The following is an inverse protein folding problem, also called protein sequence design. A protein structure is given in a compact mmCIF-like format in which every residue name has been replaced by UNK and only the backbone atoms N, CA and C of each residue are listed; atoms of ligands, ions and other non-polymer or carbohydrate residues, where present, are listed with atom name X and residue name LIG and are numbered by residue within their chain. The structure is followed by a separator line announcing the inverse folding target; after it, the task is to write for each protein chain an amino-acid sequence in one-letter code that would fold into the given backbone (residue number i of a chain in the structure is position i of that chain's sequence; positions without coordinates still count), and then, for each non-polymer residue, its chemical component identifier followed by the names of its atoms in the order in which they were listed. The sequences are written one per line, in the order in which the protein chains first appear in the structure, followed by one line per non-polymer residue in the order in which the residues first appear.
data_IF_836377661124
#
_entry.id   IF_836377661124
#
_cell.length_a   1.000
_cell.length_b   1.000
_cell.length_c   1.000
_cell.angle_alpha   90.00
_cell.angle_beta   90.00
_cell.angle_gamma   90.00
#
_symmetry.space_group_name_H-M   'P 1'
#
loop_
_entity.id
_entity.type
_entity.pdbx_description
1 polymer ?
#
# COMPACT_ATOMS: atom_id res chain seq x y z
N UNK A 1 23.15 -43.73 29.13
CA UNK A 1 22.37 -43.28 29.26
C UNK A 1 21.81 -41.70 29.35
N UNK A 2 22.92 -40.74 29.43
CA UNK A 2 22.73 -39.20 29.52
C UNK A 2 22.52 -38.41 28.84
N UNK A 3 22.42 -39.07 27.35
CA UNK A 3 22.09 -38.19 26.06
C UNK A 3 20.63 -38.36 25.47
N UNK A 4 20.15 -39.38 26.40
CA UNK A 4 18.98 -39.25 25.72
C UNK A 4 17.72 -38.11 26.84
N UNK A 5 18.41 -37.66 27.70
CA UNK A 5 17.51 -37.05 29.07
C UNK A 5 18.12 -35.32 28.24
N UNK A 6 19.14 -34.87 27.79
CA UNK A 6 19.28 -33.87 27.43
C UNK A 6 18.20 -33.27 26.00
N UNK A 7 18.10 -34.56 25.14
CA UNK A 7 17.30 -34.08 24.45
C UNK A 7 15.72 -33.81 24.80
N UNK A 8 15.69 -34.67 25.74
CA UNK A 8 14.11 -34.49 26.17
C UNK A 8 14.09 -33.28 27.40
N UNK A 9 14.87 -32.71 27.89
CA UNK A 9 15.10 -31.47 28.57
C UNK A 9 14.96 -30.39 27.61
N UNK A 10 15.81 -30.70 26.28
CA UNK A 10 15.87 -29.37 25.59
C UNK A 10 14.31 -29.65 24.90
N UNK A 11 13.69 -30.22 24.53
CA UNK A 11 12.25 -30.20 24.19
C UNK A 11 11.45 -29.56 24.69
N UNK A 12 11.09 -30.10 26.48
CA UNK A 12 10.57 -28.90 27.16
C UNK A 12 11.28 -27.83 27.20
N UNK A 13 12.28 -27.25 27.53
CA UNK A 13 12.34 -25.99 27.41
C UNK A 13 11.83 -25.16 25.93
N UNK A 14 11.64 -25.88 25.17
CA UNK A 14 11.74 -25.19 23.68
C UNK A 14 9.65 -25.05 23.61
N UNK A 15 9.43 -26.36 24.05
CA UNK A 15 8.10 -26.35 24.54
C UNK A 15 7.32 -25.35 25.41
N UNK A 16 8.18 -24.90 26.52
CA UNK A 16 7.39 -23.90 27.22
C UNK A 16 7.76 -22.66 26.24
N UNK A 17 9.18 -22.53 25.72
CA UNK A 17 9.73 -20.89 25.38
C UNK A 17 8.66 -20.34 24.00
N UNK A 18 8.11 -21.46 23.45
CA UNK A 18 7.36 -21.44 22.38
C UNK A 18 5.81 -21.31 23.11
N UNK A 19 5.48 -21.59 24.20
CA UNK A 19 3.90 -21.01 24.75
C UNK A 19 4.26 -20.09 25.36
N UNK A 20 5.98 -19.07 26.00
CA UNK A 20 5.53 -18.01 26.56
C UNK A 20 5.64 -16.96 25.14
N UNK A 21 5.61 -17.37 23.84
CA UNK A 21 6.13 -16.66 22.79
C UNK A 21 4.29 -16.63 22.71
N UNK A 22 3.96 -17.73 22.46
CA UNK A 22 2.06 -17.49 22.04
C UNK A 22 1.40 -16.82 22.58
N UNK A 23 1.70 -16.57 24.45
CA UNK A 23 0.98 -16.27 25.37
C UNK A 23 1.29 -14.69 25.18
N UNK A 24 2.85 -14.14 25.01
CA UNK A 24 3.05 -12.99 24.65
C UNK A 24 2.43 -11.95 23.34
N UNK A 25 2.01 -13.18 22.08
CA UNK A 25 1.97 -12.71 21.20
C UNK A 25 0.17 -12.42 21.30
N UNK A 26 -0.77 -13.10 22.26
CA UNK A 26 -1.85 -13.07 22.69
C UNK A 26 -2.24 -11.52 23.59
N UNK A 27 -0.94 -11.42 24.45
CA UNK A 27 -1.16 -10.48 24.94
C UNK A 27 -0.93 -8.77 24.19
N UNK A 28 0.13 -9.16 23.39
CA UNK A 28 0.28 -8.00 22.35
C UNK A 28 -0.70 -7.69 21.53
N UNK A 29 -1.75 -9.02 20.93
CA UNK A 29 -2.99 -8.85 20.32
C UNK A 29 -3.93 -8.38 21.19
N UNK A 30 -3.95 -8.55 22.40
CA UNK A 30 -5.07 -8.33 22.99
C UNK A 30 -5.09 -6.53 23.43
N UNK A 31 -4.04 -5.99 23.38
CA UNK A 31 -3.33 -4.74 23.37
C UNK A 31 -3.92 -3.56 22.13
N UNK A 32 -3.56 -4.25 21.00
CA UNK A 32 -3.63 -4.04 19.88
C UNK A 32 -5.00 -4.26 19.67
N UNK A 33 -6.17 -5.35 20.26
CA UNK A 33 -7.41 -5.36 19.70
C UNK A 33 -8.18 -4.14 20.86
N UNK A 34 -8.67 -2.98 20.62
CA UNK A 34 -9.54 -2.26 20.88
C UNK A 34 -10.68 -3.21 20.02
N UNK A 35 -11.89 -3.51 20.48
CA UNK A 35 -12.77 -4.09 19.61
C UNK A 35 -13.72 -2.76 19.84
N UNK A 36 -13.82 -2.49 18.71
CA UNK A 36 -15.15 -1.16 18.43
C UNK A 36 -16.15 -2.10 17.78
N UNK A 37 -17.49 -2.80 18.82
CA UNK A 37 -18.19 -3.02 18.33
C UNK A 37 -18.45 -3.14 17.13
N UNK A 38 -18.82 -2.80 16.00
CA UNK A 38 -19.76 -2.24 14.77
C UNK A 38 -21.15 -2.52 15.03
N UNK A 39 -21.91 -1.23 15.45
CA UNK A 39 -23.12 -1.29 15.21
C UNK A 39 -24.12 -2.08 14.16
N UNK A 40 -24.93 -2.76 15.11
CA UNK A 40 -26.19 -3.23 13.82
C UNK A 40 -26.71 -2.58 12.90
N UNK A 41 -26.82 -3.40 12.03
CA UNK A 41 -27.83 -2.50 10.68
C UNK A 41 -29.11 -3.25 11.23
N UNK A 42 -29.90 -2.22 11.08
CA UNK A 42 -31.87 -2.85 10.97
C UNK A 42 -32.42 -1.57 11.71
N UNK A 43 -33.23 -0.75 11.10
CA UNK A 43 -33.47 0.44 11.25
C UNK A 43 -34.88 0.58 11.62
N UNK A 44 -35.21 1.71 12.19
CA UNK A 44 -36.85 2.68 12.10
C UNK A 44 -37.53 2.12 13.21
N UNK A 45 -37.55 2.77 14.23
CA UNK A 45 -38.75 3.71 14.76
C UNK A 45 -39.41 3.02 16.16
N UNK A 46 -39.48 3.94 16.90
CA UNK A 46 -40.21 4.41 17.64
C UNK A 46 -39.10 4.19 19.19
N UNK A 47 -39.86 5.31 20.41
CA UNK A 47 -39.48 5.66 21.66
C UNK A 47 -39.09 4.66 22.60
N UNK A 48 -38.08 5.20 23.55
CA UNK A 48 -37.77 4.37 24.89
C UNK A 48 -37.98 3.15 25.10
N UNK A 49 -37.21 2.05 25.26
CA UNK A 49 -37.17 1.10 26.11
C UNK A 49 -35.51 0.90 26.38
N UNK A 50 -35.51 1.60 27.52
CA UNK A 50 -34.34 1.35 28.15
C UNK A 50 -34.18 0.18 28.65
N UNK A 51 -33.35 -0.97 28.44
CA UNK A 51 -33.26 -2.27 28.91
C UNK A 51 -32.16 -2.34 29.69
N UNK A 52 -32.86 -1.83 30.94
CA UNK A 52 -31.75 -1.88 32.36
C UNK A 52 -31.91 -3.31 32.79
N UNK A 53 -30.13 -3.48 32.20
CA UNK A 53 -29.55 -4.69 32.61
C UNK A 53 -28.92 -4.67 33.96
N UNK A 54 -29.60 -5.02 35.19
CA UNK A 54 -29.49 -5.32 36.49
C UNK A 54 -28.87 -6.59 36.04
N UNK A 55 -27.31 -5.85 36.31
CA UNK A 55 -26.37 -7.63 37.18
C UNK A 55 -26.85 -7.69 38.85
N UNK A 56 -27.57 -8.99 39.30
CA UNK A 56 -27.57 -8.95 40.34
C UNK A 56 -25.95 -10.06 40.84
N UNK A 57 -25.33 -9.36 41.79
CA UNK A 57 -24.38 -9.46 42.26
C UNK A 57 -24.61 -11.22 43.13
N UNK A 58 -24.26 -12.65 42.56
CA UNK A 58 -24.27 -13.97 42.92
C UNK A 58 -23.93 -13.79 44.34
N UNK A 59 -22.98 -12.67 45.01
CA UNK A 59 -22.35 -12.84 46.46
C UNK A 59 -23.46 -12.55 47.08
N UNK A 60 -24.63 -12.19 46.91
CA UNK A 60 -25.48 -11.31 48.22
C UNK A 60 -26.60 -12.69 48.32
N UNK A 61 -27.44 -13.31 46.83
CA UNK A 61 -28.08 -14.04 46.63
C UNK A 61 -27.72 -15.48 47.63
N UNK A 62 -26.68 -15.80 47.20
CA UNK A 62 -25.89 -17.22 48.24
C UNK A 62 -25.86 -17.04 49.39
N UNK A 63 -25.89 -15.70 49.84
CA UNK A 63 -25.83 -14.81 51.29
C UNK A 63 -26.79 -14.91 52.30
N UNK A 64 -28.20 -14.65 51.09
CA UNK A 64 -29.57 -14.62 51.97
C UNK A 64 -30.19 -15.94 51.70
N UNK A 65 -29.58 -17.01 50.69
CA UNK A 65 -30.22 -18.36 50.49
C UNK A 65 -29.20 -19.11 51.71
N UNK A 66 -27.78 -18.84 52.17
CA UNK A 66 -27.45 -19.15 53.75
C UNK A 66 -28.33 -18.81 54.78
N UNK A 67 -28.45 -17.87 54.80
CA UNK A 67 -29.59 -17.54 55.97
C UNK A 67 -30.65 -18.26 56.18
N UNK A 68 -31.41 -18.15 54.55
CA UNK A 68 -32.63 -18.57 54.42
C UNK A 68 -32.96 -20.44 55.09
N UNK A 69 -31.75 -20.78 54.76
CA UNK A 69 -31.24 -22.65 55.14
C UNK A 69 -30.89 -22.16 56.68
N UNK A 70 -30.15 -21.53 57.46
CA UNK A 70 -29.95 -21.40 58.60
C UNK A 70 -31.48 -21.41 59.62
N UNK A 71 -31.70 -19.89 58.86
CA UNK A 71 -34.02 -19.67 59.39
C UNK A 71 -34.93 -21.32 59.49
N UNK A 72 -34.47 -21.94 58.58
CA UNK A 72 -35.31 -23.30 58.35
C UNK A 72 -34.25 -24.35 58.96
N UNK A 73 -33.31 -24.40 59.54
CA UNK A 73 -32.66 -25.43 60.16
C UNK A 73 -32.25 -24.74 61.89
N UNK A 74 -32.97 -23.76 62.23
CA UNK A 74 -33.20 -23.22 63.30
C UNK A 74 -34.44 -23.11 63.87
N UNK A 75 -35.18 -23.87 62.79
CA UNK A 75 -36.33 -23.91 63.43
C UNK A 75 -36.75 -24.93 63.72
N UNK A 76 -36.09 -26.04 63.76
CA UNK A 76 -35.91 -27.50 63.67
C UNK A 76 -35.53 -27.57 65.05
N UNK A 77 -35.16 -26.42 66.10
CA UNK A 77 -34.14 -26.90 67.17
C UNK A 77 -34.79 -25.52 68.38
N UNK A 78 -35.79 -25.01 67.91
CA UNK A 78 -36.36 -24.89 69.41
C UNK A 78 -38.01 -25.56 69.59
N UNK A 79 -38.08 -26.40 70.17
CA UNK A 79 -39.08 -27.27 70.90
C UNK A 79 -38.57 -27.58 72.49
N UNK A 80 -38.42 -26.29 73.22
CA UNK A 80 -38.19 -26.29 74.47
C UNK A 80 -39.83 -26.77 74.59
N UNK A 81 -40.17 -27.11 75.73
CA UNK A 81 -41.20 -28.22 76.72
C UNK A 81 -42.32 -27.52 77.24
N UNK A 82 -43.73 -27.17 77.08
CA UNK A 82 -44.21 -27.03 77.69
C UNK A 82 -44.91 -27.74 78.59
N UNK A 83 -44.15 -27.85 79.90
CA UNK A 83 -44.84 -28.22 81.37
C UNK A 83 -46.00 -28.01 81.31
N UNK A 84 -46.93 -29.27 81.47
CA UNK A 84 -48.04 -29.10 82.52
C UNK A 84 -47.52 -29.72 83.80
N UNK A 85 -48.72 -29.64 84.76
CA UNK A 85 -48.49 -29.52 86.08
C UNK A 85 -48.73 -31.34 86.32
N UNK A 86 -48.36 -31.06 87.58
CA UNK A 86 -49.42 -32.58 88.00
C UNK A 86 -50.49 -32.51 88.62
N UNK A 87 -51.73 -33.60 88.22
CA UNK A 87 -52.94 -33.56 88.64
C UNK A 87 -52.49 -35.00 89.31
N UNK A 88 -52.55 -35.08 91.08
CA UNK A 88 -52.82 -35.75 91.73
C UNK A 88 -53.77 -36.98 91.67
N UNK A 89 -53.49 -38.19 91.64
CA UNK A 89 -53.90 -39.68 91.81
C UNK A 89 -55.42 -38.65 92.85
N UNK A 90 -56.36 -39.50 92.24
CA UNK A 90 -57.70 -40.10 93.06
C UNK A 90 -58.12 -41.48 92.40
N UNK A 91 -58.13 -42.58 93.06
CA UNK A 91 -58.42 -44.08 92.97
C UNK A 91 -59.94 -44.01 92.82
N UNK A 92 -60.68 -44.35 91.89
CA UNK A 92 -61.94 -44.26 91.77
C UNK A 92 -62.22 -45.96 91.24
N UNK A 93 -62.81 -47.32 91.84
CA UNK A 93 -62.97 -48.75 91.17
C UNK A 93 -64.19 -48.29 90.54
N UNK A 94 -64.43 -48.78 89.08
CA UNK A 94 -65.71 -49.14 88.34
C UNK A 94 -65.38 -49.84 87.10
N UNK A 95 -66.30 -50.67 86.87
CA UNK A 95 -66.22 -51.80 85.85
C UNK A 95 -66.02 -51.81 84.51
N UNK A 96 -65.04 -52.54 83.14
CA UNK A 96 -65.03 -52.61 82.34
C UNK A 96 -66.16 -52.44 81.53
N UNK A 97 -66.60 -52.32 80.54
CA UNK A 97 -67.82 -52.76 79.47
C UNK A 97 -66.73 -52.69 78.23
N UNK A 98 -66.95 -54.08 78.06
CA UNK A 98 -66.30 -54.86 76.60
C UNK A 98 -66.88 -54.15 75.52
N UNK A 99 -67.63 -53.23 74.95
CA UNK A 99 -68.45 -52.75 74.38
C UNK A 99 -67.16 -51.90 73.04
N UNK A 100 -66.74 -51.02 74.09
CA UNK A 100 -66.28 -49.90 73.44
C UNK A 100 -64.78 -49.99 72.84
N UNK A 101 -63.81 -51.43 73.14
CA UNK A 101 -62.53 -51.76 72.72
C UNK A 101 -62.50 -52.24 71.54
N UNK A 102 -63.64 -52.56 70.62
CA UNK A 102 -63.73 -52.89 69.29
C UNK A 102 -63.43 -52.03 68.00
N UNK A 103 -64.60 -50.33 68.79
CA UNK A 103 -64.53 -49.33 67.80
C UNK A 103 -63.16 -48.38 67.89
N UNK A 104 -62.19 -48.51 69.42
CA UNK A 104 -60.59 -48.08 69.10
C UNK A 104 -59.54 -48.87 68.16
N UNK A 105 -59.75 -50.11 68.13
CA UNK A 105 -58.85 -50.99 67.30
C UNK A 105 -59.12 -50.62 65.81
N UNK A 106 -60.65 -50.79 65.40
CA UNK A 106 -60.62 -50.44 63.89
C UNK A 106 -60.08 -49.27 63.56
N UNK A 107 -60.27 -47.71 64.30
CA UNK A 107 -59.60 -46.45 63.96
C UNK A 107 -58.18 -47.03 63.93
N UNK A 108 -57.23 -47.62 64.84
CA UNK A 108 -56.37 -48.01 64.78
C UNK A 108 -55.78 -48.65 63.42
N UNK A 109 -56.48 -49.68 63.12
CA UNK A 109 -56.02 -50.01 61.70
C UNK A 109 -56.17 -49.41 60.82
N UNK A 110 -57.27 -48.62 60.71
CA UNK A 110 -57.51 -47.61 59.43
C UNK A 110 -56.36 -46.73 59.44
N UNK A 111 -55.75 -46.13 60.85
CA UNK A 111 -54.94 -45.06 61.05
C UNK A 111 -53.50 -45.79 59.92
N UNK A 112 -53.21 -46.70 60.50
CA UNK A 112 -52.09 -47.55 60.39
C UNK A 112 -51.81 -47.77 58.24
N UNK A 113 -53.17 -48.33 58.06
CA UNK A 113 -53.90 -48.65 56.30
C UNK A 113 -53.26 -47.24 55.63
N UNK A 114 -53.81 -45.94 56.27
CA UNK A 114 -53.71 -44.81 55.51
C UNK A 114 -52.41 -44.44 55.55
N UNK A 115 -51.58 -44.78 56.55
CA UNK A 115 -49.83 -44.37 56.50
C UNK A 115 -49.11 -44.95 55.52
N UNK A 116 -49.30 -46.57 55.55
CA UNK A 116 -48.78 -47.19 54.76
C UNK A 116 -48.75 -47.34 53.44
N UNK A 117 -50.59 -46.83 52.72
CA UNK A 117 -50.95 -45.94 51.29
C UNK A 117 -50.38 -44.95 50.84
N UNK A 118 -49.86 -44.04 52.25
CA UNK A 118 -48.93 -42.46 52.22
C UNK A 118 -47.69 -42.77 51.45
N UNK A 119 -47.35 -44.03 52.54
CA UNK A 119 -45.51 -44.58 52.18
C UNK A 119 -45.58 -45.10 50.76
N UNK A 120 -46.68 -45.63 49.89
CA UNK A 120 -46.01 -46.13 49.26
C UNK A 120 -46.61 -45.08 48.32
N UNK A 121 -47.11 -44.10 47.74
CA UNK A 121 -47.37 -43.65 47.10
C UNK A 121 -46.31 -42.61 47.35
N UNK A 122 -45.63 -42.11 48.14
CA UNK A 122 -44.31 -41.19 48.19
C UNK A 122 -43.08 -41.97 47.69
N UNK A 123 -43.41 -43.38 47.90
CA UNK A 123 -42.20 -44.26 47.41
C UNK A 123 -42.52 -44.21 45.66
N UNK A 124 -43.97 -44.86 44.74
CA UNK A 124 -44.14 -44.04 43.51
C UNK A 124 -43.62 -42.85 43.12
N UNK A 125 -43.81 -41.84 43.64
CA UNK A 125 -43.30 -40.38 43.35
C UNK A 125 -41.62 -40.25 43.46
N UNK A 126 -41.14 -40.95 44.63
CA UNK A 126 -39.86 -40.95 44.28
C UNK A 126 -39.09 -41.91 42.87
N UNK A 127 -39.62 -43.16 42.98
CA UNK A 127 -39.59 -43.76 41.48
C UNK A 127 -39.80 -43.07 39.95
N UNK A 128 -40.75 -42.37 40.19
CA UNK A 128 -41.32 -41.65 38.79
C UNK A 128 -40.24 -40.16 38.68
N UNK A 129 -39.50 -39.53 40.01
CA UNK A 129 -38.85 -38.27 40.17
C UNK A 129 -37.39 -39.24 39.48
N UNK A 130 -37.14 -40.16 39.48
CA UNK A 130 -35.86 -40.89 39.14
C UNK A 130 -35.26 -41.39 38.14
N UNK A 131 -36.75 -41.80 37.84
CA UNK A 131 -36.98 -41.61 35.80
C UNK A 131 -37.09 -40.73 35.42
N UNK A 132 -37.83 -39.90 35.36
CA UNK A 132 -37.66 -38.18 34.78
C UNK A 132 -36.83 -37.85 35.06
N UNK A 133 -35.50 -37.63 35.76
CA UNK A 133 -34.02 -37.62 35.89
C UNK A 133 -33.23 -38.61 35.01
N UNK A 134 -33.51 -39.83 35.01
CA UNK A 134 -32.68 -40.40 34.04
C UNK A 134 -32.68 -40.40 32.39
N UNK A 135 -34.38 -39.93 32.09
CA UNK A 135 -34.82 -39.59 30.95
C UNK A 135 -34.27 -38.36 30.46
N UNK A 136 -34.34 -37.49 31.26
CA UNK A 136 -33.52 -35.93 31.17
C UNK A 136 -32.12 -35.83 30.68
N UNK A 137 -31.62 -36.84 31.95
CA UNK A 137 -29.93 -37.20 31.24
C UNK A 137 -29.38 -37.67 29.95
N UNK A 138 -30.71 -38.77 29.69
CA UNK A 138 -30.56 -39.06 28.28
C UNK A 138 -30.30 -38.46 27.39
N UNK A 139 -31.70 -37.77 27.57
CA UNK A 139 -32.30 -36.58 26.25
C UNK A 139 -30.98 -35.22 26.19
N UNK A 140 -30.17 -35.05 27.51
CA UNK A 140 -28.93 -34.03 27.10
C UNK A 140 -27.41 -34.84 26.42
N UNK A 141 -27.81 -35.92 26.72
CA UNK A 141 -26.42 -36.87 26.19
C UNK A 141 -26.64 -37.07 24.92
N UNK A 142 -27.92 -37.04 24.28
CA UNK A 142 -28.26 -37.11 22.82
C UNK A 142 -28.64 -36.00 22.19
N UNK A 143 -28.41 -35.31 23.07
CA UNK A 143 -28.45 -33.70 22.43
C UNK A 143 -26.52 -33.26 22.42
N UNK A 144 -26.19 -33.65 23.24
CA UNK A 144 -24.60 -33.06 23.37
C UNK A 144 -24.14 -34.08 21.99
N UNK A 145 -24.16 -35.02 22.04
CA UNK A 145 -23.67 -36.18 21.02
C UNK A 145 -24.08 -35.55 19.53
N UNK A 146 -25.76 -35.15 19.54
CA UNK A 146 -25.58 -34.31 18.04
C UNK A 146 -24.95 -33.25 18.08
N UNK A 147 -24.53 -32.24 19.05
CA UNK A 147 -24.00 -31.04 18.57
C UNK A 147 -22.71 -31.23 18.29
N UNK A 148 -22.00 -32.57 18.51
CA UNK A 148 -20.65 -32.87 18.71
C UNK A 148 -20.50 -33.39 17.35
N UNK A 149 -21.46 -34.32 16.60
CA UNK A 149 -21.68 -34.56 15.36
C UNK A 149 -21.83 -33.55 14.35
N UNK A 150 -22.42 -32.60 14.84
CA UNK A 150 -22.79 -31.56 14.20
C UNK A 150 -21.48 -30.11 13.55
N UNK A 151 -20.64 -30.57 14.57
CA UNK A 151 -19.21 -29.83 15.62
C UNK A 151 -18.32 -30.73 14.51
N UNK A 152 -18.29 -31.97 14.28
CA UNK A 152 -17.39 -32.62 13.29
C UNK A 152 -17.39 -32.47 12.19
N UNK A 153 -19.01 -32.07 11.15
CA UNK A 153 -19.63 -32.60 10.53
C UNK A 153 -18.93 -31.03 9.82
N UNK A 154 -19.11 -29.69 10.47
CA UNK A 154 -18.71 -28.67 10.56
C UNK A 154 -17.23 -28.59 9.98
N UNK A 155 -16.61 -29.04 10.90
CA UNK A 155 -14.89 -29.09 10.81
C UNK A 155 -14.63 -30.16 9.76
N UNK A 156 -15.26 -30.83 9.39
CA UNK A 156 -14.68 -31.46 7.89
C UNK A 156 -15.13 -30.46 6.99
N UNK A 157 -16.31 -29.89 6.82
CA UNK A 157 -16.76 -29.39 5.38
C UNK A 157 -15.79 -28.02 5.63
N UNK A 158 -15.41 -27.47 6.45
CA UNK A 158 -14.32 -26.47 6.47
C UNK A 158 -12.94 -26.91 6.16
N UNK A 159 -12.43 -28.26 6.64
CA UNK A 159 -11.28 -28.61 6.44
C UNK A 159 -11.51 -29.01 4.14
N UNK A 160 -12.68 -29.59 4.10
CA UNK A 160 -12.85 -29.73 2.56
C UNK A 160 -12.85 -28.61 1.34
N UNK A 161 -13.60 -27.05 2.30
CA UNK A 161 -13.34 -26.35 1.75
C UNK A 161 -12.21 -25.22 1.83
N UNK A 162 -10.91 -25.69 2.97
CA UNK A 162 -9.77 -25.27 3.25
C UNK A 162 -8.73 -26.13 1.57
N UNK A 163 -8.84 -26.94 1.80
CA UNK A 163 -8.52 -28.16 1.22
C UNK A 163 -8.93 -27.40 -0.46
N UNK A 164 -10.00 -27.60 -1.18
CA UNK A 164 -10.39 -26.96 -2.37
C UNK A 164 -9.81 -25.50 -2.55
N UNK A 165 -9.78 -24.65 -1.73
CA UNK A 165 -9.04 -23.40 -1.80
C UNK A 165 -7.36 -23.52 -1.97
N UNK A 166 -6.84 -24.28 -1.60
CA UNK A 166 -5.54 -24.40 -1.69
C UNK A 166 -5.07 -25.28 -2.80
N UNK A 167 -6.01 -26.02 -3.20
CA UNK A 167 -5.83 -26.38 -4.60
C UNK A 167 -6.37 -25.61 -5.39
N UNK A 168 -6.91 -24.83 -5.65
CA UNK A 168 -7.06 -23.64 -6.35
C UNK A 168 -6.53 -22.32 -6.54
N UNK A 169 -5.79 -22.41 -4.67
CA UNK A 169 -4.48 -21.42 -4.95
C UNK A 169 -3.03 -21.76 -5.73
N UNK A 170 -3.20 -23.10 -5.84
CA UNK A 170 -2.02 -24.27 -6.26
C UNK A 170 -1.78 -23.69 -7.85
N UNK A 171 -3.30 -24.36 -8.41
CA UNK A 171 -3.69 -23.73 -9.88
C UNK A 171 -3.25 -22.53 -10.33
N UNK A 172 -3.75 -21.81 -9.34
CA UNK A 172 -3.44 -20.35 -10.19
C UNK A 172 -2.20 -19.95 -9.94
N UNK A 173 -1.63 -20.50 -9.02
CA UNK A 173 -0.14 -19.73 -8.83
C UNK A 173 1.12 -20.60 -10.17
N UNK A 174 0.51 -21.74 -10.38
CA UNK A 174 0.87 -23.03 -11.33
C UNK A 174 0.85 -22.36 -12.58
N UNK A 175 -0.64 -21.73 -12.93
CA UNK A 175 -0.43 -20.98 -14.39
C UNK A 175 0.05 -19.50 -14.26
N UNK A 176 0.49 -19.07 -12.98
CA UNK A 176 0.51 -17.41 -13.69
C UNK A 176 2.22 -17.83 -13.69
N UNK A 177 2.73 -18.71 -12.96
CA UNK A 177 3.91 -19.25 -13.20
C UNK A 177 4.32 -19.41 -14.35
N UNK A 178 3.81 -20.49 -15.44
CA UNK A 178 3.71 -20.94 -16.26
C UNK A 178 3.52 -19.56 -17.59
N UNK A 179 3.04 -18.89 -17.08
CA UNK A 179 2.84 -17.52 -18.20
C UNK A 179 3.80 -16.23 -17.99
N UNK A 180 4.65 -16.30 -16.98
CA UNK A 180 5.51 -15.35 -16.57
C UNK A 180 6.74 -15.93 -17.11
N UNK A 181 7.13 -17.67 -17.51
CA UNK A 181 8.07 -18.22 -17.62
C UNK A 181 8.04 -17.84 -19.38
N UNK A 182 5.99 -18.06 -20.58
CA UNK A 182 6.34 -17.79 -21.22
C UNK A 182 6.90 -16.06 -21.52
N UNK A 183 6.24 -15.54 -20.63
CA UNK A 183 6.86 -14.38 -21.39
C UNK A 183 7.96 -14.53 -21.23
N UNK A 184 8.67 -14.51 -20.14
CA UNK A 184 10.35 -14.30 -20.51
C UNK A 184 10.87 -15.02 -21.61
N UNK A 185 10.61 -16.10 -21.67
CA UNK A 185 11.55 -16.91 -23.16
C UNK A 185 10.72 -16.07 -24.55
N UNK A 186 9.36 -15.27 -24.80
CA UNK A 186 9.36 -14.68 -25.50
C UNK A 186 10.32 -13.15 -25.35
N UNK A 187 10.64 -12.24 -24.24
CA UNK A 187 11.76 -11.50 -23.73
C UNK A 187 12.62 -11.73 -24.43
N UNK A 188 13.37 -12.71 -24.17
CA UNK A 188 14.46 -13.30 -24.93
C UNK A 188 14.47 -13.49 -26.77
N UNK A 189 13.77 -14.37 -26.77
CA UNK A 189 13.63 -13.88 -28.31
C UNK A 189 13.61 -12.66 -28.79
N UNK A 190 12.64 -11.70 -28.51
CA UNK A 190 12.50 -10.30 -28.73
C UNK A 190 13.89 -9.27 -28.84
N UNK A 191 14.47 -9.96 -27.55
CA UNK A 191 15.83 -8.83 -27.45
C UNK A 191 16.83 -9.74 -28.25
N UNK A 192 17.15 -11.26 -28.66
CA UNK A 192 18.00 -11.93 -29.91
C UNK A 192 17.36 -11.25 -31.14
N UNK A 193 16.15 -11.24 -31.66
CA UNK A 193 15.59 -11.03 -32.86
C UNK A 193 16.34 -8.97 -33.35
N UNK A 194 16.45 -8.48 -32.00
CA UNK A 194 16.62 -6.80 -31.78
C UNK A 194 17.86 -6.55 -32.52
N UNK A 195 18.78 -8.03 -31.67
CA UNK A 195 20.73 -7.83 -31.27
C UNK A 195 20.78 -8.40 -32.65
N UNK A 196 19.92 -9.59 -33.40
CA UNK A 196 20.15 -9.57 -35.02
C UNK A 196 20.39 -8.76 -36.23
N UNK A 197 19.04 -7.91 -35.49
CA UNK A 197 18.82 -6.63 -36.54
C UNK A 197 19.78 -5.47 -36.32
N UNK A 198 20.26 -4.99 -35.47
CA UNK A 198 20.92 -3.69 -34.94
C UNK A 198 22.79 -4.66 -35.32
N UNK A 199 23.18 -6.10 -35.52
CA UNK A 199 24.12 -6.67 -36.06
C UNK A 199 24.10 -6.36 -37.46
N UNK A 200 23.18 -6.75 -37.82
CA UNK A 200 23.03 -6.56 -40.02
C UNK A 200 22.60 -4.83 -40.11
N UNK A 201 22.35 -4.34 -39.49
CA UNK A 201 22.20 -2.46 -39.65
C UNK A 201 23.67 -2.29 -39.31
N UNK A 202 24.71 -2.27 -38.85
CA UNK A 202 26.05 -2.29 -38.02
C UNK A 202 26.74 -2.93 -39.61
N UNK A 203 26.43 -3.93 -40.27
CA UNK A 203 27.25 -4.55 -41.20
C UNK A 203 26.53 -4.04 -42.35
N UNK A 204 25.85 -3.58 -42.88
CA UNK A 204 25.72 -2.63 -44.02
C UNK A 204 26.47 -1.56 -43.83
N UNK A 205 26.07 -0.63 -42.68
CA UNK A 205 26.76 0.76 -42.40
C UNK A 205 28.35 0.33 -42.81
N UNK A 206 29.08 -0.31 -42.03
CA UNK A 206 30.18 -0.71 -42.27
C UNK A 206 30.76 -1.22 -43.90
N UNK A 207 29.97 -1.73 -45.25
CA UNK A 207 30.03 -2.25 -46.00
C UNK A 207 30.36 -1.22 -47.10
N UNK A 208 29.12 0.20 -46.62
CA UNK A 208 28.75 1.07 -47.72
C UNK A 208 29.95 2.42 -47.03
N UNK A 209 30.52 1.96 -45.80
CA UNK A 209 31.47 3.17 -45.69
C UNK A 209 33.21 2.75 -46.40
N UNK A 210 32.80 1.01 -46.06
CA UNK A 210 34.34 0.99 -46.66
C UNK A 210 34.31 0.62 -48.63
N UNK A 211 33.04 0.97 -48.87
CA UNK A 211 32.88 0.97 -50.56
C UNK A 211 33.07 2.55 -50.96
N UNK A 212 32.72 3.35 -50.21
CA UNK A 212 32.90 4.77 -50.23
C UNK A 212 34.76 5.68 -50.13
N UNK A 213 35.43 4.70 -49.16
CA UNK A 213 36.27 5.22 -49.21
C UNK A 213 37.13 4.08 -50.01
N UNK A 214 36.80 3.07 -50.52
CA UNK A 214 37.80 2.71 -51.53
C UNK A 214 37.55 3.28 -53.28
N UNK A 215 36.33 4.15 -53.02
CA UNK A 215 35.94 4.76 -54.41
C UNK A 215 36.49 5.93 -54.24
N UNK A 216 36.66 6.29 -52.93
CA UNK A 216 37.57 7.84 -53.07
C UNK A 216 38.86 7.66 -53.29
N UNK A 217 39.65 6.56 -52.69
CA UNK A 217 41.20 5.97 -52.76
C UNK A 217 40.85 5.95 -54.21
N UNK A 218 40.65 5.17 -55.16
CA UNK A 218 40.54 5.47 -56.37
C UNK A 218 40.38 7.03 -57.20
N UNK A 219 39.69 7.18 -57.14
CA UNK A 219 39.73 8.64 -57.68
C UNK A 219 40.71 9.73 -57.04
N UNK A 220 41.38 9.85 -56.31
CA UNK A 220 42.57 10.06 -55.43
C UNK A 220 43.62 9.50 -56.45
N UNK A 221 43.94 8.43 -56.87
CA UNK A 221 44.53 8.22 -57.55
C UNK A 221 44.48 8.49 -59.10
N UNK A 222 43.57 8.34 -60.20
CA UNK A 222 42.88 8.91 -61.08
C UNK A 222 43.50 10.24 -61.44
N UNK A 223 43.01 11.33 -60.42
CA UNK A 223 43.24 12.80 -60.24
C UNK A 223 44.92 12.66 -60.36
N UNK A 224 45.59 12.38 -59.15
CA UNK A 224 47.17 12.10 -59.34
C UNK A 224 47.98 12.00 -60.96
N UNK A 225 47.30 10.84 -61.16
CA UNK A 225 48.17 10.29 -62.56
C UNK A 225 47.50 11.25 -63.42
N UNK A 226 46.24 12.01 -63.80
CA UNK A 226 46.00 12.56 -64.53
C UNK A 226 47.23 14.33 -64.56
N UNK A 227 47.74 14.62 -63.54
CA UNK A 227 48.18 15.96 -63.18
C UNK A 227 49.32 16.05 -63.03
N UNK A 228 50.15 14.78 -62.97
CA UNK A 228 51.33 14.34 -63.20
C UNK A 228 51.59 14.17 -65.07
N UNK A 229 50.71 13.81 -65.43
CA UNK A 229 50.61 13.87 -67.22
C UNK A 229 50.96 15.05 -67.80
N UNK A 230 49.53 15.68 -67.19
CA UNK A 230 49.75 17.06 -68.34
C UNK A 230 50.96 18.38 -67.28
N UNK A 231 51.51 17.80 -66.22
CA UNK A 231 52.99 18.45 -65.92
C UNK A 231 54.22 18.19 -66.66
N UNK A 232 54.15 17.41 -67.22
CA UNK A 232 55.09 16.39 -68.14
C UNK A 232 55.33 16.80 -69.37
N UNK A 233 54.24 17.45 -70.40
CA UNK A 233 53.57 17.72 -71.25
C UNK A 233 53.77 19.09 -71.26
N UNK A 234 53.53 20.29 -70.20
CA UNK A 234 53.80 21.69 -70.39
C UNK A 234 55.45 22.28 -70.22
N UNK A 235 56.28 21.10 -69.82
CA UNK A 235 57.64 21.31 -69.35
C UNK A 235 58.52 20.58 -70.79
N UNK A 236 58.09 20.09 -71.75
CA UNK A 236 58.58 20.08 -73.21
C UNK A 236 58.29 21.17 -73.99
N UNK A 237 57.14 21.81 -73.77
CA UNK A 237 56.65 22.56 -74.59
C UNK A 237 57.28 24.16 -74.53
N UNK A 238 57.78 24.18 -73.26
CA UNK A 238 58.33 25.79 -73.08
C UNK A 238 59.91 25.85 -72.98
N UNK A 239 60.66 24.62 -73.00
CA UNK A 239 62.13 24.34 -73.19
C UNK A 239 62.71 24.60 -74.69
N UNK A 240 61.89 24.31 -75.38
CA UNK A 240 61.78 24.29 -77.02
C UNK A 240 61.89 25.98 -78.05
N UNK A 241 60.90 26.60 -76.93
CA UNK A 241 60.28 28.15 -77.04
C UNK A 241 61.79 28.83 -76.67
N UNK A 242 61.91 28.93 -75.56
CA UNK A 242 63.00 29.47 -74.92
C UNK A 242 64.65 29.87 -76.19
N UNK A 243 64.84 28.93 -76.69
CA UNK A 243 66.26 28.49 -77.05
C UNK A 243 66.20 29.47 -78.59
N UNK A 244 65.07 29.83 -78.87
CA UNK A 244 64.45 30.90 -80.12
C UNK A 244 64.83 32.14 -80.36
N UNK A 245 64.79 32.68 -78.52
CA UNK A 245 64.68 34.02 -78.59
C UNK A 245 65.40 34.98 -77.87
N UNK A 246 66.23 34.06 -77.06
CA UNK A 246 67.76 34.90 -76.73
C UNK A 246 68.70 35.43 -77.20
N UNK A 247 68.83 34.99 -78.72
CA UNK A 247 69.97 35.45 -79.71
C UNK A 247 69.29 36.65 -80.66
N UNK A 248 68.58 37.10 -80.21
CA UNK A 248 68.32 38.73 -80.89
C UNK A 248 68.41 40.03 -80.42
N UNK A 249 67.98 40.12 -78.71
CA UNK A 249 67.39 40.94 -78.16
C UNK A 249 68.93 41.39 -77.16
N UNK A 250 70.17 41.00 -77.75
CA UNK A 250 71.13 41.62 -76.69
C UNK A 250 72.12 42.56 -77.36
N UNK A 251 71.53 43.11 -77.79
CA UNK A 251 72.62 44.52 -78.81
C UNK A 251 72.33 45.67 -78.41
N UNK A 252 70.85 46.13 -78.29
CA UNK A 252 70.50 47.79 -78.28
C UNK A 252 70.16 48.44 -77.21
N UNK A 253 69.85 47.64 -75.76
CA UNK A 253 69.38 48.65 -74.56
C UNK A 253 70.76 48.72 -73.01
N UNK A 254 71.59 48.88 -73.79
CA UNK A 254 72.59 49.35 -72.68
C UNK A 254 73.08 50.71 -72.72
N UNK A 255 72.16 51.64 -73.10
CA UNK A 255 72.80 52.94 -73.42
C UNK A 255 71.50 54.02 -72.66
N UNK A 256 70.93 53.77 -71.74
CA UNK A 256 69.83 54.68 -70.99
C UNK A 256 69.97 54.38 -69.54
N UNK A 257 71.04 53.74 -68.79
CA UNK A 257 71.07 54.13 -67.45
C UNK A 257 72.01 55.28 -67.18
N UNK A 258 71.95 56.22 -67.67
CA UNK A 258 71.98 57.30 -66.80
C UNK A 258 71.82 58.31 -66.91
N UNK A 259 70.54 58.73 -66.63
CA UNK A 259 70.18 60.15 -65.94
C UNK A 259 68.90 60.08 -65.18
N UNK A 260 68.98 60.55 -64.19
CA UNK A 260 67.62 61.40 -62.83
C UNK A 260 67.48 60.06 -62.23
N UNK A 261 68.42 59.84 -61.14
CA UNK A 261 68.99 59.52 -59.93
C UNK A 261 69.05 61.12 -59.06
N UNK A 262 67.80 62.18 -59.51
CA UNK A 262 68.11 63.56 -58.76
C UNK A 262 66.61 63.90 -57.92
N UNK A 263 66.24 63.46 -57.15
CA UNK A 263 64.53 64.09 -56.75
C UNK A 263 64.10 63.63 -55.25
N UNK A 264 65.61 63.36 -54.16
CA UNK A 264 64.74 63.25 -52.59
C UNK A 264 64.69 64.31 -52.41
N UNK A 265 64.01 64.33 -51.08
CA UNK A 265 64.07 65.58 -50.30
C UNK A 265 63.37 66.40 -50.85
N UNK A 266 61.67 66.34 -50.49
CA UNK A 266 61.13 67.77 -49.62
C UNK A 266 59.56 67.04 -49.60
N UNK A 267 59.29 67.60 -48.44
CA UNK A 267 58.06 67.02 -47.80
C UNK A 267 57.47 66.24 -46.87
N UNK A 268 58.33 65.46 -46.01
CA UNK A 268 58.50 64.90 -44.79
C UNK A 268 58.93 66.37 -43.56
N UNK A 269 57.52 66.97 -43.49
CA UNK A 269 58.08 68.50 -42.82
C UNK A 269 56.38 69.44 -42.33
N UNK A 270 55.20 68.96 -42.83
CA UNK A 270 54.44 69.69 -42.28
C UNK A 270 52.64 69.18 -42.29
N UNK A 271 52.57 68.67 -40.59
CA UNK A 271 51.24 68.43 -40.13
C UNK A 271 51.57 67.94 -38.62
N UNK A 272 52.47 67.77 -37.89
CA UNK A 272 52.86 67.39 -36.47
C UNK A 272 52.40 68.79 -35.47
N UNK A 273 51.73 69.55 -35.94
CA UNK A 273 51.27 71.04 -35.46
C UNK A 273 50.02 71.66 -34.95
N UNK A 274 48.65 70.39 -34.64
CA UNK A 274 47.49 70.75 -34.48
C UNK A 274 46.79 70.05 -34.37
N UNK A 275 47.01 69.36 -32.79
CA UNK A 275 46.32 68.20 -32.05
C UNK A 275 46.82 67.84 -30.64
N UNK A 276 47.07 69.35 -30.03
CA UNK A 276 46.91 69.41 -28.77
C UNK A 276 46.49 70.62 -28.00
N UNK A 277 45.56 71.13 -28.19
CA UNK A 277 44.60 72.24 -27.19
C UNK A 277 43.08 72.26 -27.62
N UNK A 278 42.69 71.06 -26.90
CA UNK A 278 40.84 71.04 -26.24
C UNK A 278 40.67 69.53 -25.76
N UNK A 279 41.58 69.60 -25.15
CA UNK A 279 41.29 67.97 -24.11
C UNK A 279 40.87 68.86 -22.60
N UNK A 280 39.69 69.69 -22.20
CA UNK A 280 39.64 70.06 -21.20
C UNK A 280 38.19 70.50 -20.49
N UNK A 281 37.21 69.68 -20.58
CA UNK A 281 35.89 69.63 -20.70
C UNK A 281 34.80 69.38 -21.85
N UNK A 282 34.15 68.00 -21.56
CA UNK A 282 32.75 67.57 -20.98
C UNK A 282 33.09 66.07 -21.17
N UNK A 283 33.02 65.14 -19.93
CA UNK A 283 32.65 64.53 -19.64
C UNK A 283 31.31 63.71 -19.92
N UNK A 284 30.86 62.78 -20.43
CA UNK A 284 29.57 62.12 -19.66
C UNK A 284 28.28 61.84 -20.35
N UNK A 285 28.06 61.30 -21.46
CA UNK A 285 27.46 60.39 -22.09
C UNK A 285 27.79 59.57 -22.95
N UNK A 286 27.26 58.58 -23.17
CA UNK A 286 27.26 57.43 -24.17
C UNK A 286 28.52 56.22 -24.63
N UNK A 287 28.98 56.24 -23.80
CA UNK A 287 30.17 55.03 -24.13
C UNK A 287 30.38 53.79 -22.67
N UNK A 288 29.44 53.42 -22.07
CA UNK A 288 29.29 52.05 -21.02
C UNK A 288 28.44 51.53 -21.34
N UNK A 289 27.59 50.97 -22.26
CA UNK A 289 26.62 49.84 -22.42
C UNK A 289 26.49 48.81 -23.49
N UNK A 290 25.88 49.83 -24.91
CA UNK A 290 25.18 48.76 -25.45
C UNK A 290 25.19 49.14 -27.00
N UNK A 291 26.66 48.96 -27.29
CA UNK A 291 27.09 48.19 -29.03
C UNK A 291 28.29 48.48 -29.01
N UNK A 292 29.23 47.87 -29.42
CA UNK A 292 29.36 46.04 -29.70
C UNK A 292 30.35 45.76 -30.35
N UNK A 293 30.82 44.61 -30.22
CA UNK A 293 32.01 43.69 -30.87
C UNK A 293 32.78 43.18 -29.35
N UNK A 294 32.70 41.82 -29.42
CA UNK A 294 32.96 40.98 -30.26
C UNK A 294 33.09 39.62 -29.62
N UNK A 295 33.64 38.52 -30.79
CA UNK A 295 34.12 37.33 -30.13
C UNK A 295 33.05 35.97 -30.42
N UNK A 296 33.03 35.69 -31.82
CA UNK A 296 33.56 34.64 -32.14
C UNK A 296 33.63 33.50 -31.94
N UNK A 297 32.49 32.63 -33.08
CA UNK A 297 32.60 31.25 -33.82
C UNK A 297 32.24 30.10 -33.15
N UNK A 298 31.18 29.60 -34.39
CA UNK A 298 31.06 28.60 -34.24
C UNK A 298 29.41 27.44 -34.34
N UNK A 299 29.24 27.64 -35.61
CA UNK A 299 28.39 26.36 -36.01
C UNK A 299 27.11 25.85 -35.55
N UNK A 300 25.97 25.70 -36.77
CA UNK A 300 25.30 24.76 -37.11
C UNK A 300 23.85 25.00 -36.44
N UNK A 301 23.09 25.49 -38.03
CA UNK A 301 21.93 25.30 -37.97
C UNK A 301 21.14 24.38 -38.01
N UNK A 302 20.23 23.77 -37.53
CA UNK A 302 19.10 22.79 -37.50
C UNK A 302 17.77 22.93 -36.00
N UNK A 303 16.67 22.91 -36.22
CA UNK A 303 15.40 23.80 -35.33
C UNK A 303 15.26 22.57 -34.79
N UNK A 304 13.80 22.39 -34.12
CA UNK A 304 12.83 22.62 -33.13
C UNK A 304 12.73 22.19 -31.54
N UNK A 305 11.93 22.91 -31.30
CA UNK A 305 10.40 22.77 -30.38
C UNK A 305 10.67 22.18 -28.99
N UNK A 306 10.51 23.51 -27.99
CA UNK A 306 9.96 22.43 -26.88
C UNK A 306 10.02 22.05 -25.65
N UNK A 307 10.20 22.76 -24.53
CA UNK A 307 9.79 22.31 -23.44
C UNK A 307 10.46 21.80 -22.02
N UNK A 308 11.50 22.35 -21.47
CA UNK A 308 11.35 21.54 -20.38
C UNK A 308 11.91 23.08 -19.42
N UNK A 309 11.86 23.16 -18.24
CA UNK A 309 12.26 23.93 -16.91
C UNK A 309 12.55 25.44 -16.76
N UNK A 310 11.36 25.69 -15.96
CA UNK A 310 11.93 25.77 -14.48
C UNK A 310 12.65 27.26 -14.03
N UNK A 311 11.96 27.78 -13.54
CA UNK A 311 12.68 28.94 -12.79
C UNK A 311 11.40 29.96 -12.48
N UNK A 312 9.95 29.44 -12.06
CA UNK A 312 9.32 30.17 -11.09
C UNK A 312 9.20 30.66 -9.67
N UNK A 313 9.75 31.44 -8.97
CA UNK A 313 10.21 32.00 -7.92
C UNK A 313 9.77 33.63 -7.50
N UNK A 314 8.69 33.27 -6.98
CA UNK A 314 8.07 34.48 -6.34
C UNK A 314 7.37 35.74 -6.92
N UNK A 315 6.12 36.15 -6.48
CA UNK A 315 5.48 37.58 -5.88
C UNK A 315 4.59 37.78 -6.94
N UNK A 316 3.15 36.93 -6.47
CA UNK A 316 1.72 38.25 -6.74
C UNK A 316 0.81 37.63 -4.95
N UNK A 317 0.94 38.35 -4.07
CA UNK A 317 0.32 38.81 -2.90
C UNK A 317 -1.53 38.72 -3.25
N UNK A 318 -1.98 37.98 -3.35
CA UNK A 318 -3.28 37.51 -4.27
C UNK A 318 -4.06 37.42 -2.44
N UNK A 319 -5.01 38.71 -2.03
CA UNK A 319 -5.70 38.74 -0.31
C UNK A 319 -6.81 37.91 -1.40
N UNK A 320 -7.42 37.08 -0.40
CA UNK A 320 -8.60 36.05 -0.89
C UNK A 320 -8.19 34.61 0.04
N UNK A 321 -8.74 35.06 1.15
CA UNK A 321 -9.11 34.03 2.35
C UNK A 321 -8.06 32.56 2.37
N UNK A 322 -7.08 32.55 3.31
CA UNK A 322 -5.98 31.80 3.45
C UNK A 322 -6.33 30.46 4.47
N UNK A 323 -7.66 29.99 3.96
CA UNK A 323 -7.97 28.99 4.61
C UNK A 323 -8.19 27.75 3.47
N UNK A 324 -8.81 28.13 1.87
CA UNK A 324 -9.32 27.24 0.89
C UNK A 324 -8.12 27.24 -0.19
N UNK A 325 -6.90 28.31 -0.43
CA UNK A 325 -6.31 28.57 -1.39
C UNK A 325 -4.85 27.34 -0.92
N UNK A 326 -4.44 27.55 0.27
CA UNK A 326 -3.61 26.08 0.56
C UNK A 326 -4.14 24.81 0.31
N UNK A 327 -5.46 24.63 0.88
CA UNK A 327 -6.44 23.20 0.98
C UNK A 327 -6.59 22.58 -0.32
N UNK A 328 -6.81 23.51 -1.39
CA UNK A 328 -6.51 23.37 -3.16
C UNK A 328 -5.38 23.49 -3.31
N UNK A 329 -4.33 23.73 -3.24
CA UNK A 329 -2.64 23.36 -3.52
C UNK A 329 -2.40 21.80 -3.05
N UNK A 330 -3.22 21.57 -1.99
CA UNK A 330 -2.85 20.40 -1.19
C UNK A 330 -3.45 18.73 -2.16
N UNK A 331 -4.73 19.19 -1.91
CA UNK A 331 -5.69 18.57 -2.84
C UNK A 331 -4.87 18.21 -4.05
N UNK A 332 -4.51 19.16 -5.02
CA UNK A 332 -3.89 18.69 -6.70
C UNK A 332 -2.48 17.91 -5.91
N UNK A 333 -1.89 18.28 -5.38
CA UNK A 333 -0.70 17.30 -4.94
C UNK A 333 -1.01 16.19 -4.75
N UNK A 334 -1.93 15.46 -4.05
CA UNK A 334 -2.26 14.38 -3.53
C UNK A 334 -2.45 13.66 -5.02
N UNK A 335 -3.61 14.30 -5.59
CA UNK A 335 -4.08 14.02 -7.14
C UNK A 335 -3.27 13.97 -7.98
N UNK A 336 -1.95 14.80 -7.95
CA UNK A 336 -0.98 14.42 -9.04
C UNK A 336 0.00 13.24 -8.40
N UNK A 337 0.31 13.18 -7.13
CA UNK A 337 1.24 12.04 -6.89
C UNK A 337 0.43 10.61 -7.32
N UNK A 338 -0.61 10.59 -6.78
CA UNK A 338 -1.18 9.10 -6.87
C UNK A 338 -1.56 8.96 -8.29
N UNK A 339 -2.18 9.86 -9.34
CA UNK A 339 -2.37 10.15 -10.61
C UNK A 339 -0.89 9.60 -11.40
N UNK A 340 0.28 9.92 -11.38
CA UNK A 340 1.45 9.48 -11.48
C UNK A 340 1.58 7.99 -11.29
N UNK A 341 1.06 7.26 -10.66
CA UNK A 341 1.22 5.84 -10.22
C UNK A 341 -0.11 5.25 -11.01
N UNK A 342 -1.14 6.04 -11.27
CA UNK A 342 -2.33 5.52 -11.77
C UNK A 342 -1.98 5.22 -13.32
N UNK A 343 -1.98 3.75 -13.72
CA UNK A 343 -1.78 3.29 -14.92
C UNK A 343 -2.84 3.08 -15.97
N UNK A 344 -3.12 4.29 -16.66
CA UNK A 344 -4.75 4.33 -17.06
C UNK A 344 -4.16 4.00 -18.70
N UNK A 345 -5.41 2.98 -18.94
CA UNK A 345 -5.81 1.96 -20.36
C UNK A 345 -6.73 2.74 -21.06
N UNK A 346 -6.61 2.34 -22.25
CA UNK A 346 -7.82 2.68 -23.48
C UNK A 346 -9.20 1.91 -22.72
N UNK A 347 -9.27 1.27 -22.36
CA UNK A 347 -10.45 0.51 -21.35
C UNK A 347 -11.23 0.89 -20.68
N UNK A 348 -10.39 2.07 -20.27
CA UNK A 348 -11.55 3.31 -19.05
C UNK A 348 -12.09 4.11 -19.69
N UNK A 349 -12.17 4.85 -21.02
CA UNK A 349 -12.90 5.53 -21.62
C UNK A 349 -14.57 5.16 -21.03
N UNK A 350 -15.31 6.12 -20.55
CA UNK A 350 -16.52 6.42 -20.42
C UNK A 350 -16.66 5.75 -18.97
N UNK A 351 -15.60 5.17 -18.01
CA UNK A 351 -15.72 4.37 -16.31
C UNK A 351 -15.21 5.23 -15.73
N UNK A 352 -15.67 5.12 -14.53
CA UNK A 352 -15.01 5.81 -13.39
C UNK A 352 -15.41 5.49 -12.02
N UNK A 353 -14.51 5.48 -11.18
CA UNK A 353 -14.40 4.80 -9.48
C UNK A 353 -13.93 5.81 -8.74
N UNK A 354 -14.86 6.08 -7.39
CA UNK A 354 -14.44 6.95 -6.81
C UNK A 354 -13.80 6.39 -5.26
N UNK A 355 -12.58 6.53 -4.66
CA UNK A 355 -12.26 6.12 -4.02
C UNK A 355 -11.64 6.86 -2.60
N UNK A 356 -11.97 6.67 -1.52
CA UNK A 356 -11.88 7.13 -0.15
C UNK A 356 -10.91 6.42 0.20
N UNK A 357 -9.67 7.85 0.90
CA UNK A 357 -8.38 7.26 0.96
C UNK A 357 -8.09 8.08 2.63
N UNK A 358 -7.56 7.19 3.75
CA UNK A 358 -7.44 7.79 4.69
C UNK A 358 -6.46 8.16 5.57
N UNK A 359 -5.78 9.42 5.57
CA UNK A 359 -4.32 9.92 5.69
C UNK A 359 -3.88 10.24 7.35
N UNK A 360 -3.18 9.63 7.08
CA UNK A 360 -2.62 10.56 9.06
C UNK A 360 -1.77 11.75 8.90
N UNK A 361 -1.49 12.16 9.57
CA UNK A 361 -1.01 13.80 9.88
C UNK A 361 0.44 13.83 8.95
N UNK A 362 1.38 12.74 8.64
CA UNK A 362 2.04 12.80 8.32
C UNK A 362 2.03 12.64 6.53
N UNK A 363 1.17 12.29 6.01
CA UNK A 363 0.79 12.14 4.71
C UNK A 363 0.87 10.45 4.37
N UNK A 364 0.73 9.75 5.82
CA UNK A 364 0.91 7.77 5.32
C UNK A 364 -0.44 7.50 5.34
N UNK A 365 -0.66 6.78 4.26
CA UNK A 365 -2.10 6.54 4.14
C UNK A 365 -2.36 5.12 4.61
N UNK A 366 -2.74 5.24 5.76
CA UNK A 366 -3.42 4.09 6.42
C UNK A 366 -4.68 3.24 6.17
N UNK A 367 -5.33 3.67 5.02
CA UNK A 367 -6.40 2.68 4.82
C UNK A 367 -7.21 3.40 3.27
N UNK A 368 -7.77 2.49 2.98
CA UNK A 368 -9.03 2.88 1.37
C UNK A 368 -10.09 2.56 1.64
N UNK A 369 -11.26 2.75 1.19
CA UNK A 369 -12.70 2.43 0.62
C UNK A 369 -12.74 2.62 -0.92
N UNK A 370 -13.22 1.70 -1.30
CA UNK A 370 -13.07 1.62 -2.87
C UNK A 370 -14.84 1.69 -2.64
N UNK A 371 -15.23 2.73 -3.49
CA UNK A 371 -16.78 3.46 -3.33
C UNK A 371 -17.44 2.70 -5.07
N UNK A 372 -17.99 3.71 -4.96
CA UNK A 372 -19.31 3.00 -6.67
C UNK A 372 -18.25 3.42 -7.47
N UNK A 373 -18.23 2.78 -8.49
CA UNK A 373 -17.40 2.40 -9.79
C UNK A 373 -17.13 1.64 -10.63
N UNK A 374 -16.80 1.38 -11.84
CA UNK A 374 -16.12 0.35 -12.69
C UNK A 374 -14.55 -0.57 -12.03
N UNK A 375 -15.21 -2.26 -11.94
CA UNK A 375 -14.08 -2.93 -11.45
C UNK A 375 -12.57 -2.49 -11.76
N UNK A 376 -12.73 -2.39 -13.10
CA UNK A 376 -11.23 -2.54 -13.93
C UNK A 376 -10.23 -1.17 -13.33
N UNK A 377 -11.01 0.39 -13.54
CA UNK A 377 -10.98 1.35 -13.17
C UNK A 377 -10.34 1.38 -11.28
N UNK A 378 -11.04 0.94 -10.48
CA UNK A 378 -11.27 0.55 -9.07
C UNK A 378 -9.54 -0.29 -8.97
N UNK A 379 -9.81 -1.45 -9.32
CA UNK A 379 -8.55 -2.12 -9.05
C UNK A 379 -7.43 -1.43 -9.68
N UNK A 380 -7.47 -0.74 -10.87
CA UNK A 380 -5.68 0.27 -11.01
C UNK A 380 -6.07 1.30 -9.79
N UNK A 381 -7.00 2.05 -9.54
CA UNK A 381 -7.12 3.20 -8.65
C UNK A 381 -6.52 2.42 -7.35
N UNK A 382 -6.66 1.36 -6.75
CA UNK A 382 -6.57 0.74 -5.55
C UNK A 382 -5.17 0.59 -5.78
N UNK A 383 -4.55 -0.47 -6.77
CA UNK A 383 -2.79 -0.55 -6.90
C UNK A 383 -2.29 0.73 -7.10
N UNK A 384 -2.63 1.94 -7.33
CA UNK A 384 -2.14 3.39 -7.60
C UNK A 384 -1.73 4.00 -6.02
N UNK A 385 -2.92 3.24 -5.37
CA UNK A 385 -3.33 4.13 -3.90
C UNK A 385 -1.73 3.19 -2.89
N UNK A 386 -1.99 2.01 -3.15
CA UNK A 386 -1.17 1.25 -2.47
C UNK A 386 0.30 1.24 -2.62
N UNK A 387 0.33 1.85 -4.19
CA UNK A 387 1.81 1.94 -4.85
C UNK A 387 2.34 3.41 -4.67
N UNK A 388 1.70 4.49 -4.04
CA UNK A 388 2.21 5.73 -3.20
C UNK A 388 2.40 5.67 -2.22
N UNK A 389 1.89 5.08 -1.19
CA UNK A 389 1.53 4.81 0.52
C UNK A 389 2.27 5.77 0.76
N UNK A 390 2.50 7.03 1.18
CA UNK A 390 2.87 8.21 1.41
C UNK A 390 3.12 9.28 0.54
N UNK A 391 1.99 10.48 0.71
CA UNK A 391 1.68 11.62 0.41
C UNK A 391 2.27 12.66 1.25
N UNK A 392 2.26 13.63 0.25
CA UNK A 392 3.33 14.88 1.19
C UNK A 392 2.37 15.25 2.34
N UNK A 393 3.04 15.36 3.31
CA UNK A 393 1.97 16.13 4.65
C UNK A 393 1.35 17.55 4.87
N UNK A 394 0.08 17.44 5.34
CA UNK A 394 -0.44 18.48 5.16
C UNK A 394 0.09 19.81 6.11
N UNK A 395 -0.12 20.92 5.27
CA UNK A 395 0.86 22.24 6.01
C UNK A 395 -0.02 22.52 7.47
N UNK A 396 -0.91 22.30 7.54
CA UNK A 396 -1.32 23.04 8.92
C UNK A 396 -2.33 21.47 9.21
N UNK A 397 -3.29 22.16 10.32
CA UNK A 397 -4.06 21.10 11.09
C UNK A 397 -5.22 20.94 10.84
N UNK A 398 -5.60 22.66 10.33
CA UNK A 398 -6.97 22.63 9.60
C UNK A 398 -7.36 22.31 8.10
N UNK A 399 -6.20 22.23 7.06
CA UNK A 399 -6.38 21.02 6.29
C UNK A 399 -6.46 19.50 6.04
N UNK A 400 -5.61 19.37 7.54
CA UNK A 400 -5.17 17.69 7.85
C UNK A 400 -6.87 17.40 7.84
N UNK A 401 -7.45 18.21 8.69
CA UNK A 401 -8.92 17.93 9.22
C UNK A 401 -9.82 17.72 8.05
N UNK A 402 -9.62 18.70 7.33
CA UNK A 402 -10.20 18.87 6.17
C UNK A 402 -10.25 17.66 5.04
N UNK A 403 -8.89 17.31 5.25
CA UNK A 403 -8.30 16.36 4.11
C UNK A 403 -7.99 15.16 4.73
N UNK A 404 -8.50 14.50 6.30
CA UNK A 404 -8.24 12.78 6.71
C UNK A 404 -8.80 11.95 5.87
N UNK A 405 -9.61 12.25 5.25
CA UNK A 405 -10.12 11.21 4.42
C UNK A 405 -11.05 11.71 2.77
N UNK A 406 -10.03 12.31 2.10
CA UNK A 406 -10.76 12.78 0.79
C UNK A 406 -10.91 11.59 0.10
N UNK A 407 -12.16 11.89 -1.09
CA UNK A 407 -12.19 11.03 -1.84
C UNK A 407 -12.05 11.01 -2.92
N UNK A 408 -11.07 10.27 -3.86
CA UNK A 408 -10.49 10.73 -5.37
C UNK A 408 -11.07 9.84 -6.51
N UNK A 409 -11.43 10.86 -7.39
CA UNK A 409 -11.63 10.27 -8.79
C UNK A 409 -11.05 9.83 -9.62
N UNK A 410 -11.21 8.90 -10.00
CA UNK A 410 -10.51 8.01 -11.27
C UNK A 410 -11.18 7.87 -12.39
N UNK A 411 -11.01 8.54 -13.58
CA UNK A 411 -11.81 8.78 -14.61
C UNK A 411 -10.99 9.37 -15.96
N UNK A 412 -10.87 8.36 -17.16
CA UNK A 412 -10.24 8.93 -18.32
C UNK A 412 -11.03 9.70 -19.11
N UNK A 413 -10.58 10.95 -19.17
CA UNK A 413 -11.03 12.34 -19.83
C UNK A 413 -9.95 11.99 -21.28
N UNK A 414 -10.99 11.27 -22.08
CA UNK A 414 -10.58 11.36 -23.53
C UNK A 414 -10.98 12.89 -23.74
N UNK A 415 -9.67 13.31 -24.65
CA UNK A 415 -10.06 15.23 -24.90
C UNK A 415 -10.49 15.01 -26.69
#
# INVERSE_FOLDING_TARGET
MKYQNDRLELAVIVSILLHLVLIGLLFLGSLFTKIVLPAAGGGSGGDSDAFDAVMVDTGQVAAEYGRLKAEKQGAKEKAEPVREEPKKEVIVEAPVDESQTESVNNVVEAAQQQEQERALRFAQQQEAEELRKQELAKREKQRQEQLKLEQEKKQQAEEAARKKAAEAARLKAEAEAKRLEAAAKLAEEERKAKAAQERAAREKVAKEQAEKAAAEAKAKAEKEAKEKAEKEAKAKAEKEAKLKAEKEAKVKAEKEAKEKAEKEAKAKAAAEAKAKAEQAKKNKALDDFLSGGDIGGGSSKGGNRNNAGSAGAGGTTGQGSGTNADGAAYAQRIKKLIQSKYRVDPSFAGKSCDVKIFLERDGTIKNYQVGRGNKEVCDAAVSAIVATRKVPPAPTDAIYNQFKSPTLDFSLKIK
#
